data_IF_004148091053
#
_entry.id   IF_004148091053
#
_cell.length_a   1.000
_cell.length_b   1.000
_cell.length_c   1.000
_cell.angle_alpha   90.00
_cell.angle_beta   90.00
_cell.angle_gamma   90.00
#
_symmetry.space_group_name_H-M   'P 1'
#
loop_
_entity.id
_entity.type
_entity.pdbx_description
1 polymer ?
#
# COMPACT_ATOMS: atom_id res chain seq x y z
N UNK A 1 -2.16 2.07 -3.59
CA UNK A 1 -1.26 3.20 -4.69
C UNK A 1 -1.41 5.00 -4.53
N UNK A 2 -2.65 5.13 -4.42
CA UNK A 2 -3.05 6.60 -4.36
C UNK A 2 -2.51 7.54 -3.39
N UNK A 3 -1.85 6.89 -2.24
CA UNK A 3 -1.60 7.12 -0.82
C UNK A 3 -0.35 8.27 -0.72
N UNK A 4 0.00 7.45 -1.82
CA UNK A 4 1.74 7.75 -2.13
C UNK A 4 2.19 8.64 -2.92
N UNK A 5 2.48 10.12 -3.07
CA UNK A 5 3.19 10.96 -3.73
C UNK A 5 4.66 11.00 -4.04
N UNK A 6 4.76 9.98 -5.44
CA UNK A 6 6.18 10.17 -5.86
C UNK A 6 7.17 11.09 -6.38
N UNK A 7 6.45 12.50 -6.32
CA UNK A 7 6.83 13.91 -6.97
C UNK A 7 7.28 14.05 -5.38
N UNK A 8 6.50 14.39 -4.95
CA UNK A 8 6.65 15.35 -3.28
C UNK A 8 7.66 14.34 -2.34
N UNK A 9 8.09 12.82 -2.74
CA UNK A 9 8.40 11.79 -1.86
C UNK A 9 7.30 11.72 -0.43
N UNK A 10 6.30 11.78 -0.32
CA UNK A 10 5.32 11.76 0.92
C UNK A 10 4.49 10.98 0.65
N UNK A 11 3.77 10.37 1.70
CA UNK A 11 2.55 9.33 2.59
C UNK A 11 1.83 9.87 2.99
N UNK A 12 0.26 10.34 2.62
CA UNK A 12 -0.90 10.52 2.87
C UNK A 12 -1.27 9.25 4.06
N UNK A 13 -1.53 9.90 5.09
CA UNK A 13 -1.89 8.50 6.72
C UNK A 13 -2.89 9.08 6.48
N UNK A 14 -4.42 8.45 5.91
CA UNK A 14 -5.98 8.83 6.37
C UNK A 14 -6.42 8.02 6.88
N UNK A 15 -6.02 6.72 6.87
CA UNK A 15 -6.79 5.75 7.12
C UNK A 15 -6.18 4.18 8.07
N UNK A 16 -6.55 3.83 8.46
CA UNK A 16 -5.98 2.21 8.82
C UNK A 16 -6.53 0.76 8.26
N UNK A 17 -6.24 -0.24 7.83
CA UNK A 17 -7.21 -1.10 8.03
C UNK A 17 -6.93 -2.25 9.34
N UNK A 18 -7.98 -2.67 9.86
CA UNK A 18 -8.01 -3.24 10.72
C UNK A 18 -8.37 -5.13 10.38
N UNK A 19 -7.40 -6.28 11.14
CA UNK A 19 -7.55 -7.35 10.39
C UNK A 19 -8.51 -8.01 10.77
N UNK A 20 -9.19 -7.66 12.48
CA UNK A 20 -9.86 -8.74 13.39
C UNK A 20 -11.28 -8.57 12.60
N UNK A 21 -11.73 -7.55 12.37
CA UNK A 21 -12.80 -6.88 11.27
C UNK A 21 -12.95 -6.74 9.88
N UNK A 22 -11.78 -6.61 9.08
CA UNK A 22 -11.58 -6.74 7.92
C UNK A 22 -11.89 -5.30 7.16
N UNK A 23 -11.39 -4.28 7.96
CA UNK A 23 -12.28 -3.28 7.41
C UNK A 23 -11.28 -2.22 7.44
N UNK A 24 -11.16 -1.44 6.52
CA UNK A 24 -10.44 0.16 6.39
C UNK A 24 -11.48 0.89 7.13
N UNK A 25 -11.09 1.99 8.40
CA UNK A 25 -11.44 2.56 9.05
C UNK A 25 -10.86 3.77 8.88
N UNK A 26 -11.01 4.93 9.71
CA UNK A 26 -10.68 6.36 10.13
C UNK A 26 -9.39 5.96 11.08
N UNK A 27 -8.70 6.70 11.25
CA UNK A 27 -7.84 6.72 12.78
C UNK A 27 -8.80 7.45 13.59
N UNK A 28 -8.37 6.82 14.99
CA UNK A 28 -9.41 6.65 16.01
C UNK A 28 -9.07 8.32 16.30
N UNK A 29 -7.98 9.02 16.15
CA UNK A 29 -8.00 10.67 16.85
C UNK A 29 -7.55 11.33 15.23
N UNK A 30 -7.64 12.81 15.33
CA UNK A 30 -7.21 13.71 14.01
C UNK A 30 -5.55 13.38 14.18
N UNK A 31 -4.99 13.33 15.26
CA UNK A 31 -3.69 13.54 15.59
C UNK A 31 -2.72 11.95 14.39
N UNK A 32 -3.94 10.94 14.45
CA UNK A 32 -3.73 9.88 13.66
C UNK A 32 -3.27 10.33 12.14
N UNK A 33 -4.00 11.17 11.55
CA UNK A 33 -3.90 12.17 10.19
C UNK A 33 -2.73 12.91 9.74
N UNK A 34 -1.92 12.36 8.67
CA UNK A 34 -0.65 13.05 8.68
C UNK A 34 0.05 12.71 7.22
N UNK A 35 0.63 13.54 6.93
CA UNK A 35 1.58 13.36 6.12
C UNK A 35 3.17 13.57 5.86
N UNK A 36 3.88 12.09 5.74
CA UNK A 36 4.83 11.91 6.18
C UNK A 36 6.17 11.67 4.83
N UNK A 37 7.16 12.57 4.99
CA UNK A 37 8.29 12.17 3.91
C UNK A 37 9.18 10.82 3.75
N UNK A 38 9.27 10.35 3.25
CA UNK A 38 9.96 9.23 2.71
C UNK A 38 11.00 9.65 2.31
N UNK A 39 12.41 8.99 2.05
CA UNK A 39 13.80 9.28 1.45
C UNK A 39 13.35 8.65 -0.29
N UNK A 40 14.76 9.45 -0.68
CA UNK A 40 14.94 9.01 -2.44
C UNK A 40 14.93 7.41 -2.10
N UNK A 41 15.68 6.66 -1.44
CA UNK A 41 15.57 5.24 -1.80
C UNK A 41 14.54 4.19 -1.39
N UNK A 42 13.70 4.80 -0.44
CA UNK A 42 12.63 4.07 -0.85
C UNK A 42 11.17 4.81 -1.60
N UNK A 43 11.41 5.53 -2.44
CA UNK A 43 10.64 5.99 -3.56
C UNK A 43 11.22 5.22 -4.68
N UNK A 44 12.41 5.30 -4.84
CA UNK A 44 12.72 4.20 -6.04
C UNK A 44 12.58 2.64 -5.45
N UNK A 45 12.70 2.28 -4.69
CA UNK A 45 12.17 0.62 -3.96
C UNK A 45 10.90 0.93 -4.47
N UNK A 46 9.94 1.50 -4.10
CA UNK A 46 8.52 1.52 -4.32
C UNK A 46 7.50 1.51 -5.40
N UNK A 47 8.72 2.28 -6.21
CA UNK A 47 8.58 2.25 -7.74
C UNK A 47 8.93 1.21 -8.56
N UNK A 48 10.00 0.84 -8.20
CA UNK A 48 10.41 -0.62 -8.45
C UNK A 48 9.33 -1.89 -8.33
N UNK A 49 8.89 -1.39 -7.33
CA UNK A 49 7.92 -3.06 -6.86
C UNK A 49 6.69 -2.91 -7.24
N UNK A 50 5.98 -1.42 -7.64
CA UNK A 50 4.71 -0.87 -8.34
C UNK A 50 4.70 -2.09 -9.87
N UNK A 51 6.13 -1.75 -10.31
CA UNK A 51 6.21 -2.23 -11.78
C UNK A 51 6.08 -4.18 -11.83
N UNK A 52 6.80 -4.10 -10.37
CA UNK A 52 6.78 -6.01 -10.31
C UNK A 52 5.45 -6.48 -10.51
N UNK A 53 4.81 -5.75 -9.43
CA UNK A 53 3.17 -6.25 -9.18
C UNK A 53 2.80 -5.74 -10.67
N UNK A 54 2.62 -5.10 -11.46
CA UNK A 54 2.23 -4.71 -12.39
C UNK A 54 2.70 -5.94 -13.47
N UNK A 55 3.75 -6.32 -13.21
CA UNK A 55 4.18 -7.87 -14.51
C UNK A 55 3.21 -8.91 -13.44
N UNK A 56 3.61 -9.00 -12.05
CA UNK A 56 2.89 -10.32 -11.64
C UNK A 56 1.55 -10.57 -11.97
N UNK A 57 0.88 -9.67 -12.01
CA UNK A 57 -1.19 -9.10 -12.20
C UNK A 57 -0.73 -9.52 -13.42
N UNK A 58 -0.51 -8.88 -14.50
CA UNK A 58 -0.42 -9.12 -15.69
C UNK A 58 -0.51 -10.45 -16.31
N UNK A 59 0.45 -11.12 -15.91
CA UNK A 59 0.83 -12.49 -16.68
C UNK A 59 -0.29 -13.92 -15.79
N UNK A 60 -0.92 -13.32 -14.97
CA UNK A 60 -2.18 -14.57 -14.34
C UNK A 60 -3.19 -13.76 -14.53
N UNK A 61 -3.59 -12.80 -15.98
CA UNK A 61 -4.37 -11.86 -16.75
C UNK A 61 -5.28 -11.26 -15.89
N UNK A 62 -4.95 -10.61 -14.43
CA UNK A 62 -5.86 -9.87 -14.03
C UNK A 62 -5.34 -8.00 -13.66
N UNK A 63 -6.07 -7.17 -13.06
CA UNK A 63 -5.55 -6.19 -13.36
C UNK A 63 -4.75 -5.15 -12.32
N UNK A 64 -4.05 -4.48 -12.01
CA UNK A 64 -2.77 -3.95 -11.47
C UNK A 64 -3.62 -4.12 -9.86
N UNK A 65 -2.86 -4.01 -9.05
CA UNK A 65 -3.51 -4.06 -7.90
C UNK A 65 -3.51 -2.17 -7.11
N UNK A 66 -4.71 -1.92 -6.54
CA UNK A 66 -5.14 -0.89 -5.49
C UNK A 66 -4.32 -0.70 -5.05
N UNK A 67 -4.35 -1.86 -3.81
CA UNK A 67 -3.12 -1.94 -2.69
C UNK A 67 -1.59 -1.89 -2.82
N UNK A 68 -0.87 -1.16 -1.96
CA UNK A 68 0.62 -1.43 -2.55
C UNK A 68 1.12 -3.16 -1.75
N UNK A 69 0.93 -3.54 -0.87
CA UNK A 69 1.15 -4.64 -0.30
C UNK A 69 0.34 -6.06 -0.63
N UNK A 70 -0.31 -5.73 -1.94
CA UNK A 70 -1.28 -6.99 -2.18
C UNK A 70 -0.60 -7.80 -2.58
N UNK A 71 -1.12 -8.86 -3.09
CA UNK A 71 -0.30 -10.13 -3.85
C UNK A 71 -0.99 -10.48 -4.78
N UNK A 72 -0.63 -11.30 -6.02
CA UNK A 72 -1.87 -11.87 -6.57
C UNK A 72 -3.12 -13.41 -5.74
N UNK A 73 -2.88 -13.34 -4.84
CA UNK A 73 -3.45 -13.99 -3.83
C UNK A 73 -4.64 -13.31 -2.90
N UNK A 74 -3.98 -12.75 -2.36
CA UNK A 74 -4.79 -11.62 -1.51
C UNK A 74 -3.95 -10.06 -1.47
N UNK A 75 -5.65 -9.48 -1.23
CA UNK A 75 -5.55 -8.22 -0.66
C UNK A 75 -5.07 -7.70 0.24
N UNK A 76 -4.95 -8.08 0.97
CA UNK A 76 -4.34 -7.85 2.80
C UNK A 76 -3.09 -9.11 2.76
N UNK A 77 -2.16 -9.33 3.25
CA UNK A 77 -1.49 -9.87 3.89
C UNK A 77 -1.89 -10.54 5.03
N UNK A 78 -1.77 -11.77 5.26
CA UNK A 78 -2.19 -12.58 6.31
C UNK A 78 -1.28 -12.97 7.43
N UNK A 79 -0.80 -12.75 8.69
CA UNK A 79 0.30 -12.75 9.42
C UNK A 79 0.28 -14.44 10.33
N UNK A 80 -0.78 -15.29 9.59
CA UNK A 80 -0.95 -16.31 10.43
C UNK A 80 0.53 -17.38 9.27
N UNK A 81 0.54 -16.57 8.35
CA UNK A 81 2.08 -17.30 7.64
C UNK A 81 3.15 -16.74 8.80
N UNK A 82 3.02 -18.29 10.07
CA UNK A 82 4.51 -18.66 10.50
C UNK A 82 4.97 -19.52 10.35
#
# INVERSE_FOLDING_TARGET
WSDIDFNNATINITKTYNRIVKQVGTPKSKAGIRIISIDNKTILMLKQYRNRQRQAFMEIGAPAPALVFSTTVSQYPNSDAR
#
